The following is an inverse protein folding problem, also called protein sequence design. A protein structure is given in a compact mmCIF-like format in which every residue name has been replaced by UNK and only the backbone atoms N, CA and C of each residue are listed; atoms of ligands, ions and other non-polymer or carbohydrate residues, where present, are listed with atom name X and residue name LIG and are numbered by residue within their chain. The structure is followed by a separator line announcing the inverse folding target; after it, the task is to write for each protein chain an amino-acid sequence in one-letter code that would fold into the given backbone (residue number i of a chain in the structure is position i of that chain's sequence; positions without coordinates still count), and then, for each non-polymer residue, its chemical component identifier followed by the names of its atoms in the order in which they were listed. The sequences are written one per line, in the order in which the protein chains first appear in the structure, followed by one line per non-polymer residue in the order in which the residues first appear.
data_IF_802942464573
#
_entry.id   IF_802942464573
#
_cell.length_a   1.000
_cell.length_b   1.000
_cell.length_c   1.000
_cell.angle_alpha   90.00
_cell.angle_beta   90.00
_cell.angle_gamma   90.00
#
_symmetry.space_group_name_H-M   'P 1'
#
loop_
_entity.id
_entity.type
_entity.pdbx_description
1 polymer ?
#
# COMPACT_ATOMS: atom_id res chain seq x y z
N UNK A 1 11.06 -10.31 -3.54
CA UNK A 1 11.22 -9.74 -2.26
C UNK A 1 10.69 -10.59 -1.31
N UNK A 2 11.05 -10.94 -0.19
CA UNK A 2 10.34 -11.93 1.23
C UNK A 2 9.17 -10.51 1.34
N UNK A 3 8.31 -11.84 2.04
CA UNK A 3 7.38 -11.22 2.73
C UNK A 3 7.45 -10.59 4.37
N UNK A 4 7.83 -9.45 4.89
CA UNK A 4 7.92 -9.41 6.12
C UNK A 4 7.33 -9.81 7.15
N UNK A 5 5.93 -10.00 6.76
CA UNK A 5 4.95 -10.31 7.65
C UNK A 5 4.80 -12.03 7.63
N UNK A 6 5.26 -12.63 7.03
CA UNK A 6 5.71 -14.08 7.24
C UNK A 6 6.79 -14.37 7.71
N UNK A 7 7.20 -15.60 8.64
CA UNK A 7 8.39 -15.96 9.04
C UNK A 7 8.78 -16.79 7.28
N UNK A 8 10.05 -16.40 7.33
CA UNK A 8 10.29 -16.77 6.12
C UNK A 8 11.92 -16.93 6.42
N UNK A 9 12.63 -18.56 6.03
CA UNK A 9 13.50 -19.40 6.29
C UNK A 9 14.89 -18.07 5.59
N UNK A 10 15.48 -18.36 6.33
CA UNK A 10 16.89 -17.73 5.96
C UNK A 10 18.13 -17.72 5.03
N UNK A 11 17.94 -17.09 4.13
CA UNK A 11 19.35 -16.76 3.46
C UNK A 11 20.12 -15.34 3.52
N UNK A 12 19.83 -14.99 4.19
CA UNK A 12 20.54 -13.09 4.52
C UNK A 12 20.36 -13.19 5.84
N UNK A 13 21.27 -11.84 6.45
CA UNK A 13 21.38 -11.69 7.82
C UNK A 13 19.79 -11.60 8.46
N UNK A 14 19.70 -12.04 9.95
CA UNK A 14 18.60 -11.75 10.25
C UNK A 14 18.43 -10.44 10.52
N UNK A 15 17.41 -9.41 10.36
CA UNK A 15 17.49 -7.90 10.78
C UNK A 15 17.98 -7.52 12.32
N UNK A 16 17.65 -8.60 13.15
CA UNK A 16 18.37 -8.71 14.65
C UNK A 16 19.82 -8.33 14.55
N UNK A 17 20.97 -8.72 13.50
CA UNK A 17 22.18 -8.89 13.23
C UNK A 17 22.31 -7.17 12.55
N UNK A 18 21.34 -7.12 11.57
CA UNK A 18 21.66 -5.99 11.02
C UNK A 18 21.35 -4.90 11.60
N UNK A 19 20.48 -4.66 12.88
CA UNK A 19 20.32 -3.62 14.10
C UNK A 19 21.09 -3.14 14.57
N UNK A 20 21.80 -4.48 15.24
CA UNK A 20 23.14 -4.25 16.22
C UNK A 20 24.16 -3.87 15.10
N UNK A 21 24.49 -4.25 13.93
CA UNK A 21 25.76 -3.48 13.69
C UNK A 21 25.34 -2.14 12.97
N UNK A 22 23.81 -1.98 12.63
CA UNK A 22 23.64 -0.79 12.41
C UNK A 22 23.73 0.47 13.44
N UNK A 23 23.38 -0.40 15.17
CA UNK A 23 23.66 1.20 16.03
C UNK A 23 25.05 1.52 16.66
N UNK A 24 25.80 0.29 16.09
CA UNK A 24 27.76 0.80 16.11
C UNK A 24 27.86 1.30 14.85
N UNK A 25 26.84 1.77 14.14
CA UNK A 25 27.26 2.93 13.32
C UNK A 25 27.53 2.15 11.86
N UNK A 26 27.72 0.91 11.80
CA UNK A 26 28.03 0.41 10.41
C UNK A 26 26.52 0.79 9.17
N UNK A 27 27.23 1.89 8.20
CA UNK A 27 26.57 2.00 7.87
C UNK A 27 25.86 1.39 6.74
N UNK A 28 26.41 0.40 5.94
CA UNK A 28 26.05 -0.68 5.20
C UNK A 28 24.91 -1.62 5.63
N UNK A 29 25.16 -1.85 6.79
CA UNK A 29 23.62 -2.79 7.46
C UNK A 29 22.74 -1.73 7.90
N UNK A 30 22.15 -0.62 7.91
CA UNK A 30 21.33 0.46 8.22
C UNK A 30 20.96 0.10 6.93
N UNK A 31 21.59 0.53 5.73
CA UNK A 31 21.28 0.92 4.28
C UNK A 31 20.65 -0.84 3.54
N UNK A 32 21.13 -1.42 4.35
CA UNK A 32 20.80 -2.79 3.83
C UNK A 32 19.37 -3.30 4.29
N UNK A 33 18.95 -2.81 5.94
CA UNK A 33 18.20 -3.01 6.79
C UNK A 33 16.78 -2.07 5.93
N UNK A 34 16.78 -0.95 5.66
CA UNK A 34 15.80 -0.05 5.35
C UNK A 34 15.55 -0.51 3.41
N UNK A 35 16.35 -1.02 2.90
CA UNK A 35 15.86 -1.20 1.61
C UNK A 35 15.71 -2.99 1.55
N UNK A 36 15.92 -3.46 2.55
CA UNK A 36 14.48 -4.64 2.81
C UNK A 36 12.87 -4.13 2.92
N UNK A 37 12.85 -3.29 3.43
CA UNK A 37 11.21 -2.99 4.53
C UNK A 37 10.50 -1.45 3.50
N UNK A 38 11.68 -1.14 2.70
CA UNK A 38 11.64 0.58 2.53
C UNK A 38 9.55 -0.12 1.46
N UNK A 39 10.03 -0.85 0.44
CA UNK A 39 8.79 -1.22 -0.53
C UNK A 39 7.89 -1.22 0.32
N UNK A 40 7.74 -2.65 1.11
CA UNK A 40 6.15 -2.38 2.09
C UNK A 40 6.02 -1.34 2.55
N UNK A 41 7.06 -0.08 3.16
CA UNK A 41 6.53 0.54 3.41
C UNK A 41 5.29 1.80 2.77
N UNK A 42 6.27 1.93 1.64
CA UNK A 42 5.76 2.42 0.52
C UNK A 42 4.03 1.76 -0.23
N UNK A 43 4.04 0.59 -0.05
CA UNK A 43 3.10 0.05 -0.42
C UNK A 43 2.27 -0.07 0.62
N UNK A 44 2.36 0.35 1.88
CA UNK A 44 1.42 1.02 2.80
C UNK A 44 1.01 2.02 2.79
N UNK A 45 2.18 2.86 2.55
CA UNK A 45 1.54 4.27 2.65
C UNK A 45 0.78 4.82 1.34
N UNK A 46 1.19 4.49 0.05
CA UNK A 46 0.24 4.57 -1.55
C UNK A 46 -1.36 4.05 -1.07
N UNK A 47 -1.04 3.34 -0.59
CA UNK A 47 -2.98 2.61 0.09
C UNK A 47 -3.57 3.53 1.05
N UNK A 48 -2.71 4.25 1.78
CA UNK A 48 -3.34 5.19 2.70
C UNK A 48 -3.43 6.28 2.28
N UNK A 49 -2.46 7.04 1.35
CA UNK A 49 -2.68 8.66 0.45
C UNK A 49 -2.95 8.54 -0.66
N UNK A 50 -2.92 7.65 -1.53
CA UNK A 50 -3.64 7.54 -2.93
C UNK A 50 -2.17 7.84 -4.19
N UNK A 51 -1.73 9.05 -3.96
CA UNK A 51 -1.10 9.66 -4.55
C UNK A 51 0.38 9.28 -4.68
N UNK A 52 1.42 8.96 -5.85
CA UNK A 52 2.12 8.19 -5.52
C UNK A 52 3.60 9.38 -5.04
N UNK A 53 3.36 10.60 -5.33
CA UNK A 53 4.60 11.75 -4.36
C UNK A 53 4.17 11.76 -3.53
N UNK A 54 2.72 12.17 -2.66
CA UNK A 54 2.17 11.85 -1.18
C UNK A 54 3.15 10.66 -0.79
N UNK A 55 2.65 9.24 -1.33
CA UNK A 55 3.61 8.04 -0.56
C UNK A 55 4.68 7.84 -0.94
N UNK A 56 5.40 8.57 -1.57
CA UNK A 56 7.33 8.67 -1.29
C UNK A 56 7.43 9.40 -0.51
N UNK A 57 6.88 11.17 -0.05
CA UNK A 57 6.91 11.66 1.36
C UNK A 57 6.75 11.22 2.87
N UNK A 58 5.60 9.98 2.58
CA UNK A 58 5.11 9.50 3.77
C UNK A 58 6.59 8.34 4.18
N UNK A 59 6.55 7.66 3.26
CA UNK A 59 7.80 6.54 3.33
C UNK A 59 9.17 7.07 3.50
N UNK A 60 9.66 8.56 3.02
CA UNK A 60 10.85 9.00 3.39
C UNK A 60 10.48 9.55 5.07
N UNK A 61 9.48 10.15 5.50
CA UNK A 61 9.10 10.61 6.83
C UNK A 61 9.10 9.72 8.02
N UNK A 62 8.78 7.84 7.29
CA UNK A 62 8.34 7.06 8.08
C UNK A 62 10.24 6.27 8.33
N UNK A 63 10.74 6.65 7.30
CA UNK A 63 12.03 6.18 7.05
C UNK A 63 12.73 6.84 8.14
N UNK A 64 13.02 8.44 8.00
CA UNK A 64 13.41 8.90 9.08
C UNK A 64 13.07 8.69 10.10
N UNK A 65 12.34 8.68 10.64
CA UNK A 65 11.69 8.28 11.95
C UNK A 65 12.66 6.98 12.46
N UNK A 66 12.25 6.10 11.44
CA UNK A 66 12.89 4.94 11.88
C UNK A 66 14.36 5.14 12.16
N UNK A 67 15.08 5.21 11.60
CA UNK A 67 16.59 5.66 11.59
C UNK A 67 16.75 6.59 12.88
N UNK A 68 16.14 8.04 13.14
CA UNK A 68 16.62 8.22 14.29
C UNK A 68 16.01 7.76 15.44
N UNK A 69 15.12 6.43 15.90
CA UNK A 69 14.95 6.07 16.89
C UNK A 69 15.59 4.37 16.69
N UNK A 70 16.64 4.54 15.92
CA UNK A 70 16.97 3.02 15.79
C UNK A 70 17.66 2.54 17.16
N UNK A 71 18.36 3.62 17.94
CA UNK A 71 19.40 3.58 19.10
C UNK A 71 18.02 2.77 20.13
N UNK A 72 16.92 3.31 20.08
CA UNK A 72 15.62 3.16 21.58
C UNK A 72 15.60 1.89 21.00
N UNK A 73 14.92 0.82 20.16
CA UNK A 73 15.14 -0.23 19.62
C UNK A 73 15.78 -1.34 20.46
N UNK A 74 14.55 -1.72 21.47
CA UNK A 74 15.39 -2.99 23.30
C UNK A 74 15.28 -4.15 22.59
N UNK A 75 14.43 -4.80 20.98
CA UNK A 75 14.03 -6.04 21.36
C UNK A 75 13.56 -6.63 21.99
N UNK A 76 12.33 -5.77 21.98
CA UNK A 76 11.28 -6.28 23.30
C UNK A 76 10.42 -7.38 22.56
N UNK A 77 10.37 -7.04 21.04
CA UNK A 77 9.57 -7.07 19.92
C UNK A 77 10.44 -8.14 18.40
N UNK A 78 9.86 -8.17 17.60
CA UNK A 78 10.77 -8.47 16.18
C UNK A 78 10.73 -7.31 15.75
N UNK A 79 12.09 -6.75 14.87
CA UNK A 79 12.49 -5.30 14.69
C UNK A 79 11.28 -5.02 13.37
N UNK A 80 10.69 -5.62 12.83
CA UNK A 80 9.93 -5.65 11.48
C UNK A 80 8.42 -5.23 12.34
N UNK A 81 8.19 -5.52 13.47
CA UNK A 81 7.03 -5.23 14.33
C UNK A 81 7.30 -3.90 14.82
N UNK A 82 8.20 -3.55 15.33
CA UNK A 82 8.79 -1.89 15.67
C UNK A 82 8.24 -1.21 14.82
N UNK A 83 9.48 -1.46 13.53
CA UNK A 83 9.33 -0.79 12.71
C UNK A 83 7.94 -0.10 11.48
N UNK A 84 6.99 -1.66 11.80
CA UNK A 84 5.46 -1.42 10.97
C UNK A 84 4.70 -0.56 12.13
N UNK A 85 5.02 -0.72 13.22
CA UNK A 85 4.39 0.40 14.36
C UNK A 85 4.59 1.72 14.63
N UNK A 86 5.89 2.10 13.98
CA UNK A 86 6.09 3.53 13.37
C UNK A 86 5.56 3.88 12.20
N UNK A 87 5.61 3.09 11.32
CA UNK A 87 4.88 3.44 9.55
C UNK A 87 3.37 3.54 10.03
N UNK A 88 2.64 2.48 10.69
CA UNK A 88 1.10 2.87 11.13
C UNK A 88 0.63 3.59 12.07
N UNK A 89 1.39 4.31 13.01
CA UNK A 89 1.77 5.34 13.55
C UNK A 89 1.62 6.32 13.19
N UNK A 90 2.41 6.76 11.88
CA UNK A 90 2.66 7.57 11.45
C UNK A 90 1.99 7.75 10.14
N UNK A 91 0.94 6.91 9.72
CA UNK A 91 -0.18 6.85 8.47
C UNK A 91 -1.52 7.51 9.08
N UNK A 92 -1.21 6.71 10.41
CA UNK A 92 -2.88 7.42 11.28
C UNK A 92 -3.00 8.29 11.70
N UNK A 93 -1.56 8.93 12.00
CA UNK A 93 -1.89 10.37 13.04
C UNK A 93 -1.08 11.81 11.37
N UNK A 94 -0.77 11.26 10.70
CA UNK A 94 -0.20 12.68 9.77
C UNK A 94 -1.40 13.29 9.42
N UNK A 95 -1.06 14.72 8.51
CA UNK A 95 -2.13 15.11 8.10
C UNK A 95 -3.01 14.73 6.67
N UNK A 96 -4.28 14.97 6.51
CA UNK A 96 -4.91 14.15 5.17
C UNK A 96 -3.92 15.05 4.05
N UNK A 97 -3.09 14.51 2.90
CA UNK A 97 -2.76 14.49 1.86
C UNK A 97 -3.59 14.30 0.83
N UNK A 98 -3.37 15.58 -0.49
CA UNK A 98 -3.90 14.81 -1.56
C UNK A 98 -5.13 14.24 -1.85
N UNK A 99 -5.36 13.19 -2.82
CA UNK A 99 -6.84 12.76 -2.97
C UNK A 99 -7.51 12.30 -1.31
N UNK A 100 -6.82 12.08 -0.36
CA UNK A 100 -7.29 12.03 1.18
C UNK A 100 -8.28 13.24 1.82
N UNK A 101 -7.85 14.09 1.36
CA UNK A 101 -8.39 15.38 1.74
C UNK A 101 -10.18 15.74 1.80
N UNK A 102 -10.30 15.44 0.38
CA UNK A 102 -11.58 14.87 -0.07
C UNK A 102 -12.06 14.02 1.36
N UNK A 103 -12.93 14.16 1.88
CA UNK A 103 -14.29 13.18 2.44
C UNK A 103 -14.79 12.77 1.52
N UNK A 104 -14.11 11.22 1.03
CA UNK A 104 -14.84 10.36 0.00
C UNK A 104 -15.86 8.98 1.05
N UNK A 105 -17.15 9.06 0.65
CA UNK A 105 -17.75 7.92 1.33
C UNK A 105 -18.20 6.85 -0.15
N UNK A 106 -18.27 5.99 0.85
CA UNK A 106 -19.23 5.13 -0.65
C UNK A 106 -20.22 5.48 -1.30
N UNK A 107 -21.33 6.32 -0.99
CA UNK A 107 -22.27 6.64 -1.45
C UNK A 107 -21.85 7.91 -2.80
N UNK A 108 -20.80 8.48 -2.56
CA UNK A 108 -20.47 9.56 -3.07
C UNK A 108 -19.23 9.58 -4.00
N UNK A 109 -18.62 8.71 -3.89
CA UNK A 109 -17.78 7.50 -4.94
C UNK A 109 -18.67 6.78 -6.00
N UNK A 110 -19.90 6.04 -5.89
CA UNK A 110 -20.54 5.04 -6.12
C UNK A 110 -21.47 6.47 -7.34
N UNK A 111 -22.05 7.15 -6.81
CA UNK A 111 -22.34 8.35 -7.98
C UNK A 111 -21.08 8.94 -8.71
N UNK A 112 -20.18 9.57 -8.26
CA UNK A 112 -19.33 9.72 -9.51
C UNK A 112 -18.79 8.84 -10.43
N UNK A 113 -18.97 7.73 -9.97
CA UNK A 113 -18.51 6.31 -10.61
C UNK A 113 -19.70 6.32 -11.89
N UNK A 114 -20.87 6.54 -11.35
CA UNK A 114 -22.11 6.69 -12.16
C UNK A 114 -22.38 7.34 -12.95
N UNK A 115 -21.47 8.84 -12.45
CA UNK A 115 -21.38 10.17 -13.25
C UNK A 115 -20.71 9.86 -14.77
N UNK A 116 -19.71 9.20 -14.35
CA UNK A 116 -18.32 8.88 -15.52
C UNK A 116 -19.34 8.30 -17.22
N UNK A 117 -19.26 9.23 -17.75
CA UNK A 117 -19.85 8.62 -19.45
C UNK A 117 -19.08 7.09 -19.27
N UNK A 118 -20.21 6.40 -19.81
CA UNK A 118 -19.92 5.01 -20.61
C UNK A 118 -19.36 5.60 -22.11
N UNK A 119 -18.03 5.23 -22.75
CA UNK A 119 -17.64 5.71 -23.59
C UNK A 119 -16.73 4.53 -24.10
N UNK A 120 -16.38 4.41 -25.73
CA UNK A 120 -15.62 3.47 -26.22
C UNK A 120 -14.05 3.95 -26.38
N UNK A 121 -13.23 2.81 -25.83
CA UNK A 121 -11.79 2.97 -25.70
C UNK A 121 -11.32 3.89 -26.92
N UNK A 122 -10.24 4.44 -26.28
CA UNK A 122 -9.42 5.41 -27.58
C UNK A 122 -8.88 4.89 -28.60
N UNK A 123 -8.97 5.12 -29.75
CA UNK A 123 -8.18 4.89 -31.36
C UNK A 123 -6.49 4.95 -30.44
N UNK A 124 -6.02 3.22 -30.68
CA UNK A 124 -4.78 2.91 -30.10
C UNK A 124 -3.86 4.04 -30.73
N UNK A 125 -4.10 4.44 -31.84
CA UNK A 125 -3.26 5.35 -32.76
C UNK A 125 -3.36 6.88 -31.99
N UNK A 126 -4.30 7.42 -31.20
CA UNK A 126 -4.40 8.38 -30.09
C UNK A 126 -3.93 8.57 -29.12
N UNK A 127 -3.37 7.38 -28.28
CA UNK A 127 -2.77 7.72 -27.43
C UNK A 127 -1.19 6.92 -27.22
N UNK A 128 -0.59 7.30 -26.44
CA UNK A 128 0.92 6.64 -26.35
C UNK A 128 1.70 5.82 -25.82
N UNK A 129 0.60 4.78 -25.36
CA UNK A 129 0.91 3.99 -24.42
C UNK A 129 -0.38 2.37 -24.82
N UNK A 130 -0.38 1.78 -24.94
CA UNK A 130 -1.41 0.66 -25.43
C UNK A 130 -2.33 0.36 -24.25
N UNK A 131 -3.60 0.48 -25.05
CA UNK A 131 -5.24 0.74 -24.44
C UNK A 131 -5.52 0.00 -22.94
N UNK A 132 -5.17 -1.57 -23.35
CA UNK A 132 -4.96 -2.16 -22.47
C UNK A 132 -4.94 -1.60 -20.82
N UNK A 133 -3.42 -1.34 -20.93
CA UNK A 133 -2.59 -0.55 -19.67
C UNK A 133 -3.76 0.43 -19.10
N UNK A 134 -4.08 1.29 -20.29
CA UNK A 134 -4.98 2.41 -19.79
C UNK A 134 -6.54 1.56 -18.86
N UNK A 135 -6.54 0.05 -19.34
CA UNK A 135 -8.01 -0.02 -18.52
C UNK A 135 -7.41 -0.78 -17.38
N UNK A 136 -6.22 -1.33 -17.68
CA UNK A 136 -5.72 -1.66 -16.13
C UNK A 136 -5.59 -0.42 -15.25
N UNK A 137 -5.10 0.57 -15.52
CA UNK A 137 -4.57 2.19 -15.02
C UNK A 137 -6.26 2.30 -14.40
N UNK A 138 -7.33 2.24 -15.23
CA UNK A 138 -8.32 3.12 -14.63
C UNK A 138 -8.81 1.45 -13.20
N UNK A 139 -8.64 0.69 -13.80
CA UNK A 139 -9.27 -0.59 -12.88
C UNK A 139 -8.24 -0.52 -11.70
N UNK A 140 -7.08 -0.13 -11.53
CA UNK A 140 -6.48 -0.10 -10.38
C UNK A 140 -6.65 1.38 -9.77
N UNK A 141 -6.55 2.70 -10.18
CA UNK A 141 -7.01 3.70 -10.10
C UNK A 141 -8.91 3.76 -9.12
N UNK A 142 -9.42 3.23 -9.89
CA UNK A 142 -11.11 3.11 -9.13
C UNK A 142 -10.70 2.39 -8.30
N UNK A 143 -10.30 0.95 -7.74
CA UNK A 143 -10.56 0.23 -7.07
C UNK A 143 -9.18 0.82 -5.55
N UNK A 144 -8.52 1.50 -5.70
CA UNK A 144 -7.72 2.38 -4.99
C UNK A 144 -8.38 3.66 -4.55
N UNK A 145 -9.15 4.13 -5.32
CA UNK A 145 -9.94 5.34 -4.76
C UNK A 145 -10.50 4.64 -3.95
N UNK A 146 -11.61 3.45 -3.63
CA UNK A 146 -12.46 2.67 -3.01
C UNK A 146 -11.95 2.47 -1.31
N UNK A 147 -10.83 2.41 -1.61
CA UNK A 147 -10.06 2.33 -0.19
C UNK A 147 -10.44 3.49 0.78
N UNK A 148 -10.04 5.02 0.07
CA UNK A 148 -10.20 6.26 0.57
C UNK A 148 -11.60 6.42 1.21
N UNK A 149 -12.62 5.51 0.79
CA UNK A 149 -14.44 5.54 1.74
C UNK A 149 -14.25 5.00 3.20
N UNK A 150 -12.89 4.28 3.04
CA UNK A 150 -12.92 3.32 4.17
C UNK A 150 -12.06 4.20 5.22
N UNK A 151 -12.39 4.34 6.97
CA UNK A 151 -11.57 5.39 7.80
C UNK A 151 -10.32 4.82 7.81
N UNK A 152 -9.87 6.15 8.00
CA UNK A 152 -7.97 5.58 8.17
C UNK A 152 -7.52 4.12 9.11
N UNK A 153 -8.04 3.90 10.13
CA UNK A 153 -7.70 2.62 10.89
C UNK A 153 -8.68 1.43 9.86
N UNK A 154 -9.33 1.37 9.46
CA UNK A 154 -9.77 0.47 8.49
C UNK A 154 -9.45 0.49 7.49
N UNK A 155 -9.03 1.14 6.90
CA UNK A 155 -8.14 1.10 5.58
C UNK A 155 -6.77 0.56 5.66
N UNK A 156 -6.12 0.87 6.67
CA UNK A 156 -4.67 0.41 7.35
C UNK A 156 -4.83 -0.91 7.28
N UNK A 157 -5.58 -1.42 8.48
CA UNK A 157 -6.19 -2.70 8.92
C UNK A 157 -6.84 -3.30 7.73
N UNK A 158 -7.34 -3.09 6.87
CA UNK A 158 -7.32 -3.77 5.45
C UNK A 158 -6.41 -4.18 4.45
N UNK A 159 -5.52 -2.98 4.71
CA UNK A 159 -4.11 -2.92 3.70
C UNK A 159 -2.98 -3.86 4.24
N UNK A 160 -2.97 -3.62 5.66
CA UNK A 160 -2.00 -5.31 6.12
C UNK A 160 -2.67 -6.26 6.10
N UNK A 161 -3.56 -6.15 6.46
CA UNK A 161 -4.71 -7.79 6.71
C UNK A 161 -4.87 -8.67 5.38
N UNK A 162 -5.80 -7.82 4.85
CA UNK A 162 -6.20 -8.38 3.54
C UNK A 162 -4.97 -8.22 2.48
N UNK A 163 -4.54 -7.22 2.25
CA UNK A 163 -3.67 -7.13 0.97
C UNK A 163 -1.98 -7.45 1.03
N UNK A 164 -1.73 -7.01 2.37
CA UNK A 164 -0.63 -7.14 2.62
C UNK A 164 0.00 -9.03 3.10
N UNK A 165 -1.35 -9.38 3.82
CA UNK A 165 -0.93 -10.83 4.10
C UNK A 165 -0.90 -10.65 5.83
N UNK A 166 -0.71 -9.82 6.68
CA UNK A 166 -0.29 -9.93 7.75
C UNK A 166 -1.64 -10.72 8.64
N UNK A 167 -1.11 -11.86 9.74
CA UNK A 167 -1.81 -12.01 10.38
C UNK A 167 -2.42 -11.27 11.70
N UNK A 168 -3.35 -11.75 12.40
CA UNK A 168 -4.53 -11.07 13.44
C UNK A 168 -3.15 -11.00 14.68
N UNK A 169 -2.60 -11.78 15.10
CA UNK A 169 -1.47 -11.50 15.71
C UNK A 169 -0.21 -10.40 15.44
N UNK A 170 0.21 -10.19 13.77
CA UNK A 170 1.15 -9.34 13.63
C UNK A 170 0.90 -7.80 13.62
N UNK A 171 -0.91 -8.01 13.05
CA UNK A 171 -1.43 -6.89 12.62
C UNK A 171 -2.05 -6.36 13.89
N UNK A 172 -2.68 -6.67 15.32
CA UNK A 172 -2.83 -6.56 16.13
C UNK A 172 -1.56 -6.01 17.33
N UNK A 173 -0.28 -6.69 16.96
CA UNK A 173 1.21 -6.23 17.66
C UNK A 173 1.36 -4.85 17.05
N UNK A 174 1.27 -4.96 15.72
CA UNK A 174 2.05 -3.59 14.77
C UNK A 174 0.92 -2.83 15.37
N UNK A 175 -0.68 -2.66 16.03
CA UNK A 175 -1.40 -1.55 15.79
C UNK A 175 -1.50 -1.33 17.23
N UNK A 176 -0.86 -1.98 18.10
CA UNK A 176 -1.09 -1.94 19.90
C UNK A 176 -2.67 -2.38 20.26
N UNK A 177 -3.31 -3.11 19.50
CA UNK A 177 -4.58 -3.80 19.84
C UNK A 177 -4.58 -5.24 20.03
N UNK A 178 -5.77 -6.20 20.44
CA UNK A 178 -5.96 -7.40 20.73
C UNK A 178 -5.93 -7.67 19.45
N UNK A 179 -5.69 -8.90 18.77
CA UNK A 179 -6.01 -9.74 17.84
C UNK A 179 -7.73 -9.89 17.03
N UNK A 180 -8.46 -10.04 18.48
CA UNK A 180 -10.03 -10.27 18.48
C UNK A 180 -10.53 -8.85 17.77
N UNK A 181 -10.08 -7.61 18.32
CA UNK A 181 -10.37 -6.43 17.64
C UNK A 181 -9.79 -6.29 16.09
N UNK A 182 -8.52 -6.56 15.99
CA UNK A 182 -8.12 -6.40 14.56
C UNK A 182 -8.83 -7.36 13.81
N UNK A 183 -9.22 -8.30 14.20
CA UNK A 183 -10.15 -9.40 12.87
C UNK A 183 -11.38 -8.55 12.86
N UNK A 184 -12.12 -8.44 13.47
CA UNK A 184 -13.32 -7.52 13.59
C UNK A 184 -13.26 -6.26 13.31
N UNK A 185 -12.31 -4.91 13.01
CA UNK A 185 -12.26 -4.14 12.38
C UNK A 185 -11.93 -5.03 10.91
N UNK A 186 -11.02 -6.19 10.67
CA UNK A 186 -10.64 -6.33 9.45
C UNK A 186 -11.95 -7.24 8.61
N UNK A 187 -12.70 -7.76 9.55
CA UNK A 187 -14.21 -8.02 9.05
C UNK A 187 -14.76 -7.13 8.29
N UNK A 188 -15.00 -5.72 8.81
CA UNK A 188 -16.30 -5.01 8.91
C UNK A 188 -15.78 -3.64 7.64
N UNK A 189 -14.22 -3.83 7.43
CA UNK A 189 -13.43 -3.09 6.15
C UNK A 189 -13.74 -4.10 5.34
N UNK A 190 -13.91 -5.25 5.38
CA UNK A 190 -13.71 -6.81 4.09
C UNK A 190 -15.57 -6.52 3.50
N UNK A 191 -16.66 -6.73 4.30
CA UNK A 191 -18.11 -6.30 4.11
C UNK A 191 -18.74 -4.86 3.79
N UNK A 192 -17.63 -3.29 4.53
CA UNK A 192 -18.33 -2.45 3.75
C UNK A 192 -17.64 -2.28 1.72
N UNK A 193 -16.45 -2.96 1.88
CA UNK A 193 -15.77 -2.64 0.48
C UNK A 193 -17.12 -3.58 -0.34
N UNK A 194 -17.03 -5.22 0.28
CA UNK A 194 -17.54 -6.09 -0.67
C UNK A 194 -18.95 -5.34 -0.96
N UNK A 195 -19.82 -5.04 0.37
CA UNK A 195 -21.21 -4.63 0.04
C UNK A 195 -21.45 -3.55 -0.99
N UNK A 196 -20.09 -2.47 -1.19
CA UNK A 196 -19.97 -1.52 -2.32
C UNK A 196 -19.82 -2.01 -3.64
N UNK A 197 -18.67 -3.41 -3.74
CA UNK A 197 -18.45 -3.42 -4.72
C UNK A 197 -19.80 -4.29 -5.75
N UNK A 198 -20.18 -5.43 -4.50
CA UNK A 198 -21.18 -6.35 -4.90
C UNK A 198 -22.60 -5.34 -5.48
N UNK A 199 -22.67 -4.06 -5.08
CA UNK A 199 -23.48 -3.12 -5.86
C UNK A 199 -23.66 -2.05 -7.09
N UNK A 200 -21.93 -1.65 -7.30
CA UNK A 200 -21.93 -1.38 -8.18
C UNK A 200 -20.80 -1.12 -9.25
N UNK A 201 -19.71 -2.47 -8.59
CA UNK A 201 -18.78 -3.11 -9.62
C UNK A 201 -18.91 -4.35 -10.46
N UNK A 202 -18.72 -4.26 -11.91
CA UNK A 202 -19.11 -5.22 -12.59
C UNK A 202 -17.91 -6.62 -12.29
N UNK A 203 -17.02 -6.22 -11.68
CA UNK A 203 -15.52 -7.46 -11.45
C UNK A 203 -16.68 -8.13 -10.34
N UNK A 204 -16.75 -7.49 -9.53
CA UNK A 204 -17.50 -8.40 -8.33
C UNK A 204 -18.69 -9.08 -9.11
N UNK A 205 -19.46 -8.07 -9.28
CA UNK A 205 -20.92 -8.59 -9.69
C UNK A 205 -21.48 -8.66 -11.33
N UNK A 206 -21.18 -8.80 -11.98
CA UNK A 206 -21.63 -9.50 -13.47
C UNK A 206 -22.63 -8.79 -13.96
N UNK A 207 -23.69 -8.49 -13.02
CA UNK A 207 -25.13 -7.79 -13.25
C UNK A 207 -24.89 -6.73 -13.59
N UNK A 208 -24.26 -5.54 -12.48
CA UNK A 208 -23.77 -4.58 -12.50
C UNK A 208 -23.70 -3.90 -13.89
N UNK A 209 -24.21 -2.12 -14.37
CA UNK A 209 -23.41 -2.22 -15.36
C UNK A 209 -22.27 -1.78 -15.64
N UNK A 210 -21.70 -1.58 -14.45
CA UNK A 210 -20.36 -1.29 -14.39
C UNK A 210 -19.03 -1.70 -15.29
N UNK A 211 -17.99 -1.20 -16.24
CA UNK A 211 -17.11 -1.93 -17.14
C UNK A 211 -15.84 -1.01 -17.32
N UNK A 212 -14.90 -1.45 -16.57
CA UNK A 212 -13.81 -0.68 -16.91
C UNK A 212 -13.32 -0.18 -18.01
N UNK A 213 -13.36 -1.32 -18.91
CA UNK A 213 -12.87 -1.00 -20.20
C UNK A 213 -14.10 0.40 -21.07
N UNK A 214 -15.28 0.61 -20.61
CA UNK A 214 -16.27 1.57 -20.87
C UNK A 214 -16.03 2.67 -19.91
N UNK A 215 -15.49 2.66 -18.92
CA UNK A 215 -15.38 3.86 -17.78
C UNK A 215 -14.03 4.75 -18.12
N UNK A 216 -12.86 3.46 -18.62
CA UNK A 216 -11.90 4.04 -18.63
C UNK A 216 -11.54 5.47 -19.96
N UNK A 217 -12.50 5.77 -20.98
CA UNK A 217 -12.24 6.86 -21.73
C UNK A 217 -12.33 8.21 -20.85
N UNK A 218 -14.15 7.98 -20.01
CA UNK A 218 -14.33 9.05 -19.45
C UNK A 218 -13.33 9.26 -18.12
N UNK A 219 -12.57 8.00 -17.49
CA UNK A 219 -11.63 8.76 -16.85
C UNK A 219 -10.45 9.59 -16.75
N UNK A 220 -9.81 9.57 -18.36
CA UNK A 220 -9.13 10.28 -19.28
C UNK A 220 -9.70 11.82 -19.11
N UNK A 221 -10.77 11.54 -19.69
CA UNK A 221 -11.53 13.34 -20.00
C UNK A 221 -11.74 13.54 -18.40
N UNK A 222 -11.71 13.05 -17.56
CA UNK A 222 -12.05 13.86 -16.02
C UNK A 222 -10.41 13.71 -15.80
N UNK A 223 -9.03 13.42 -16.35
CA UNK A 223 -7.95 13.68 -15.78
C UNK A 223 -8.24 12.49 -14.67
N UNK A 224 -8.55 11.52 -14.51
CA UNK A 224 -8.30 10.54 -13.30
C UNK A 224 -6.74 9.49 -13.92
N UNK A 225 -6.90 9.72 -15.09
CA UNK A 225 -6.47 9.16 -16.01
C UNK A 225 -4.81 9.34 -17.04
N UNK A 226 -3.86 9.46 -16.37
CA UNK A 226 -3.45 10.27 -17.76
C UNK A 226 -2.55 9.52 -18.73
N UNK A 227 -2.54 9.01 -19.93
CA UNK A 227 -1.92 8.08 -20.90
C UNK A 227 -0.60 8.69 -20.85
N UNK A 228 -0.03 9.69 -20.42
CA UNK A 228 1.80 9.87 -20.50
C UNK A 228 2.11 9.72 -19.26
N UNK A 229 1.23 9.71 -17.87
CA UNK A 229 2.14 8.79 -17.00
C UNK A 229 1.37 8.48 -16.15
N UNK A 230 1.17 7.04 -16.59
CA UNK A 230 0.49 5.89 -15.66
C UNK A 230 0.99 6.14 -14.04
N UNK A 231 0.45 5.64 -13.24
CA UNK A 231 0.57 5.62 -11.32
C UNK A 231 0.91 4.23 -11.04
N UNK A 232 -0.23 3.48 -11.98
CA UNK A 232 -0.50 2.63 -11.15
C UNK A 232 0.39 1.52 -11.70
N UNK A 233 0.43 1.37 -13.10
CA UNK A 233 0.65 0.48 -14.06
C UNK A 233 2.25 0.33 -14.73
N UNK A 234 3.39 0.66 -13.89
CA UNK A 234 4.82 1.17 -14.49
C UNK A 234 5.03 -0.39 -15.19
N UNK A 235 5.45 -0.21 -16.48
CA UNK A 235 6.25 -1.85 -16.68
C UNK A 235 7.40 -2.20 -16.23
N UNK A 236 6.70 -3.75 -15.78
CA UNK A 236 7.85 -4.87 -15.25
C UNK A 236 7.47 -4.26 -13.33
N UNK A 237 6.67 -4.26 -13.08
CA UNK A 237 5.94 -4.46 -11.64
C UNK A 237 5.56 -6.25 -11.34
N UNK A 238 6.16 -6.61 -10.03
CA UNK A 238 5.58 -7.65 -9.35
C UNK A 238 4.39 -7.48 -8.42
N UNK A 239 3.05 -8.26 -8.80
CA UNK A 239 2.03 -7.77 -8.15
C UNK A 239 1.90 -8.21 -6.44
N UNK A 240 0.90 -7.44 -6.05
CA UNK A 240 1.32 -8.02 -4.48
C UNK A 240 1.04 -9.59 -3.95
N UNK A 241 -0.02 -9.67 -5.00
CA UNK A 241 0.26 -12.03 -4.73
C UNK A 241 1.28 -12.43 -4.95
N UNK A 242 2.19 -11.34 -5.67
CA UNK A 242 3.26 -12.70 -5.52
C UNK A 242 4.68 -12.44 -4.46
N UNK A 243 4.28 -11.09 -3.77
CA UNK A 243 5.53 -11.10 -2.76
C UNK A 243 4.59 -11.22 -1.45
N UNK A 244 3.05 -11.09 -1.68
CA UNK A 244 2.00 -11.70 -0.48
C UNK A 244 1.39 -12.81 -0.38
N UNK A 245 2.32 -13.91 -0.39
CA UNK A 245 1.32 -15.21 -0.32
C UNK A 245 0.05 -15.41 0.28
N UNK A 246 -0.76 -15.69 -0.24
CA UNK A 246 -2.21 -15.81 0.19
C UNK A 246 -1.77 -16.61 1.86
N UNK A 247 -2.26 -16.13 3.00
CA UNK A 247 -2.50 -16.87 3.88
C UNK A 247 -4.14 -17.05 3.80
N UNK A 248 -4.54 -18.35 3.68
CA UNK A 248 -5.90 -19.24 3.51
C UNK A 248 -6.26 -18.90 4.41
N UNK A 249 -6.80 -18.25 4.83
CA UNK A 249 -7.74 -17.89 6.13
C UNK A 249 -9.43 -18.54 5.00
N UNK A 250 -9.97 -19.57 6.05
CA UNK A 250 -11.08 -19.82 5.72
C UNK A 250 -12.12 -18.43 5.49
N UNK A 251 -12.26 -17.92 4.81
CA UNK A 251 -13.29 -16.96 4.09
C UNK A 251 -14.51 -17.70 4.02
N UNK A 252 -15.52 -17.45 4.63
CA UNK A 252 -16.71 -18.09 4.02
C UNK A 252 -17.58 -18.12 3.24
N UNK A 253 -17.25 -17.03 2.49
CA UNK A 253 -18.34 -16.93 1.26
C UNK A 253 -17.07 -16.93 0.01
N UNK A 254 -16.87 -17.35 -1.01
CA UNK A 254 -15.83 -17.17 -2.03
C UNK A 254 -16.47 -15.89 -2.77
N UNK A 255 -17.45 -15.03 -2.84
CA UNK A 255 -17.34 -14.27 -3.33
C UNK A 255 -16.75 -12.16 -2.27
N UNK A 256 -16.92 -13.04 -1.16
CA UNK A 256 -15.74 -12.18 -0.61
C UNK A 256 -14.34 -12.11 -1.10
N UNK A 257 -13.90 -13.25 -1.21
CA UNK A 257 -12.29 -13.86 -1.69
C UNK A 257 -11.95 -13.00 -2.95
N UNK A 258 -13.22 -13.01 -3.82
CA UNK A 258 -12.73 -12.39 -5.08
C UNK A 258 -12.69 -10.72 -5.08
N UNK A 259 -13.35 -9.64 -4.16
CA UNK A 259 -13.05 -8.68 -4.18
C UNK A 259 -11.69 -8.65 -3.59
N UNK A 260 -11.08 -8.96 -2.86
CA UNK A 260 -10.12 -9.50 -2.02
C UNK A 260 -8.82 -9.25 -2.98
N UNK A 261 -8.95 -10.24 -3.84
CA UNK A 261 -8.01 -10.65 -4.72
C UNK A 261 -7.92 -9.36 -5.74
N UNK A 262 -9.04 -8.85 -6.26
CA UNK A 262 -8.91 -7.52 -6.99
C UNK A 262 -7.73 -6.68 -6.20
N UNK A 263 -7.87 -6.06 -5.31
CA UNK A 263 -6.82 -5.80 -4.43
C UNK A 263 -5.35 -6.15 -4.03
N UNK A 264 -5.23 -7.90 -4.41
CA UNK A 264 -3.82 -8.69 -4.59
C UNK A 264 -3.36 -8.78 -5.75
N UNK A 265 -4.15 -8.40 -6.40
CA UNK A 265 -3.59 -7.97 -8.38
C UNK A 265 -3.23 -6.88 -8.42
N UNK A 266 -3.11 -5.72 -7.65
CA UNK A 266 -2.78 -4.75 -7.74
C UNK A 266 -1.33 -4.51 -7.46
N UNK A 267 -0.19 -3.64 -8.24
CA UNK A 267 1.06 -3.82 -8.16
C UNK A 267 2.02 -3.38 -6.88
N UNK A 268 2.75 -4.66 -6.14
CA UNK A 268 3.59 -4.02 -5.66
C UNK A 268 4.54 -3.33 -6.22
N UNK A 269 4.31 -1.77 -5.25
CA UNK A 269 5.11 -0.72 -6.33
C UNK A 269 6.67 -0.77 -5.40
N UNK A 270 7.85 -0.23 -5.89
CA UNK A 270 8.80 0.05 -5.14
C UNK A 270 8.90 1.87 -5.68
N UNK A 271 9.17 2.75 -4.42
CA UNK A 271 9.81 3.74 -4.29
C UNK A 271 10.85 4.06 -5.18
N UNK A 272 10.55 5.73 -6.01
CA UNK A 272 11.63 5.99 -6.83
C UNK A 272 12.79 6.00 -5.95
N UNK A 273 14.32 5.68 -6.91
CA UNK A 273 15.48 5.98 -6.92
C UNK A 273 15.87 5.58 -4.75
N UNK A 274 15.21 4.45 -4.30
CA UNK A 274 15.54 4.57 -3.16
C UNK A 274 17.11 4.83 -3.07
N UNK A 275 17.83 4.08 -3.33
CA UNK A 275 19.15 4.05 -3.08
C UNK A 275 20.15 5.77 -2.73
N UNK A 276 19.84 6.40 -3.98
CA UNK A 276 20.21 7.60 -4.00
C UNK A 276 19.27 9.09 -2.80
N UNK A 277 18.29 8.61 -2.48
CA UNK A 277 17.58 8.97 -1.61
C UNK A 277 18.08 8.51 -0.13
N UNK A 278 18.29 7.77 -0.32
CA UNK A 278 19.23 6.74 1.47
C UNK A 278 20.08 7.21 1.25
N UNK A 279 20.67 7.43 0.13
CA UNK A 279 22.60 7.85 0.83
C UNK A 279 22.53 9.54 0.98
N UNK A 280 21.60 10.56 0.68
CA UNK A 280 21.64 11.82 0.47
C UNK A 280 20.83 12.06 2.11
N UNK A 281 19.71 11.00 2.52
CA UNK A 281 19.43 11.20 4.03
C UNK A 281 20.62 10.81 5.08
N UNK A 282 21.28 9.71 4.73
CA UNK A 282 22.54 9.52 5.28
C UNK A 282 23.04 10.22 6.08
N UNK A 283 23.82 11.18 4.81
CA UNK A 283 24.56 12.67 4.74
C UNK A 283 24.10 13.50 5.20
N UNK A 284 22.74 13.66 5.57
CA UNK A 284 21.98 14.57 6.45
C UNK A 284 22.69 14.89 8.25
N UNK A 285 23.26 16.34 8.22
CA UNK A 285 23.96 16.19 9.97
C UNK A 285 22.99 15.20 10.34
N UNK A 286 21.59 15.77 10.95
CA UNK A 286 21.17 15.21 12.04
C UNK A 286 20.50 13.79 12.34
N UNK A 287 20.74 13.44 10.85
CA UNK A 287 20.81 11.71 10.61
C UNK A 287 21.96 11.33 11.37
N UNK A 288 23.09 11.59 10.47
CA UNK A 288 24.43 11.51 11.15
C UNK A 288 24.47 11.40 12.93
N UNK A 289 24.05 12.61 12.96
CA UNK A 289 24.28 12.96 15.05
C UNK A 289 23.39 11.85 15.61
N UNK A 290 22.14 11.30 14.76
CA UNK A 290 21.34 11.22 15.47
C UNK A 290 21.71 9.08 15.87
N UNK A 291 22.69 8.61 14.93
CA UNK A 291 23.11 7.93 14.74
C UNK A 291 24.66 7.19 15.02
N UNK A 292 25.68 8.52 15.56
CA UNK A 292 26.63 8.73 15.53
C UNK A 292 27.74 7.99 14.62
N UNK A 293 26.98 8.21 13.16
CA UNK A 293 27.67 7.84 12.03
C UNK A 293 29.04 8.90 11.95
N UNK A 294 30.18 8.29 11.85
CA UNK A 294 31.20 9.06 11.47
C UNK A 294 31.72 9.42 10.09
#
# INVERSE_FOLDING_TARGET
MSNPFTEIAESDPPDAALVEQAKKGDRTALERLILRHQAWIYNIAIRMVFLPQDAEEVTQEVLIKVITKLSTFKGESKFRTWLYRIAANHVLNMKRRGAETQTLSFARYGEAIARTPDLELPDPKSVPVDVPLLVEEAKIGCTMGMLLCLDRKQRLIFTLGAVLGASDAVGAEVLEMTADNFRQCLARARRDLHSFMNHQCGLVNKKNPCRCPKKTRGFIEAGHVDPRNLMFVPQHVERVRDVAPEMVREIEDVVERQHVAIYRDHPFLQPPDPVNWLRRMLDRPDVRTALHLT
#
